data_IF_994824111273
#
_entry.id   IF_994824111273
#
_cell.length_a   1.000
_cell.length_b   1.000
_cell.length_c   1.000
_cell.angle_alpha   90.00
_cell.angle_beta   90.00
_cell.angle_gamma   90.00
#
_symmetry.space_group_name_H-M   'P 1'
#
loop_
_entity.id
_entity.type
_entity.pdbx_description
1 polymer ?
#
# COMPACT_ATOMS: atom_id res chain seq x y z
N UNK A 1 24.78 9.81 6.20
CA UNK A 1 23.54 10.25 6.67
C UNK A 1 22.14 9.70 6.22
N UNK A 2 22.43 8.42 6.65
CA UNK A 2 20.68 7.34 6.73
C UNK A 2 20.17 6.97 7.67
N UNK A 3 20.13 7.75 8.83
CA UNK A 3 19.92 7.19 10.18
C UNK A 3 18.45 7.56 10.37
N UNK A 4 18.14 8.63 9.74
CA UNK A 4 16.53 9.19 9.55
C UNK A 4 15.03 8.38 9.02
N UNK A 5 15.67 7.73 8.25
CA UNK A 5 14.34 6.48 7.08
C UNK A 5 14.30 5.79 8.39
N UNK A 6 15.42 5.49 8.72
CA UNK A 6 15.03 3.82 9.38
C UNK A 6 14.18 4.37 10.57
N UNK A 7 14.63 5.34 11.45
CA UNK A 7 13.55 5.82 12.19
C UNK A 7 11.89 5.48 12.30
N UNK A 8 12.00 6.69 11.47
CA UNK A 8 10.46 6.65 10.95
C UNK A 8 9.93 5.44 10.65
N UNK A 9 10.44 4.80 9.75
CA UNK A 9 9.77 3.44 9.16
C UNK A 9 9.80 2.48 10.63
N UNK A 10 10.01 2.70 11.28
CA UNK A 10 10.24 1.46 12.72
C UNK A 10 9.32 2.30 13.60
N UNK A 11 9.20 3.67 13.66
CA UNK A 11 7.94 3.89 14.23
C UNK A 11 6.48 3.95 13.59
N UNK A 12 6.46 3.82 12.76
CA UNK A 12 5.36 3.47 11.83
C UNK A 12 4.81 2.21 11.98
N UNK A 13 5.76 1.40 11.82
CA UNK A 13 5.80 -0.28 12.53
C UNK A 13 5.12 -0.46 13.36
N UNK A 14 6.06 0.51 14.09
CA UNK A 14 5.71 0.28 15.92
C UNK A 14 3.53 0.34 15.70
N UNK A 15 3.88 2.03 14.93
CA UNK A 15 1.96 2.32 14.96
C UNK A 15 1.03 1.15 14.24
N UNK A 16 1.97 0.68 13.39
CA UNK A 16 0.86 -0.18 13.04
C UNK A 16 0.60 -1.16 13.30
N UNK A 17 1.52 -1.43 14.42
CA UNK A 17 1.46 -3.13 15.41
C UNK A 17 0.35 -2.59 16.29
N UNK A 18 0.32 -1.18 17.18
CA UNK A 18 -1.07 -1.26 18.14
C UNK A 18 -2.20 -0.79 17.24
N UNK A 19 -2.20 -0.33 16.08
CA UNK A 19 -3.06 -1.02 15.35
C UNK A 19 -3.89 -1.78 15.23
N UNK A 20 -3.02 -2.59 15.44
CA UNK A 20 -3.63 -4.28 14.70
C UNK A 20 -4.00 -4.62 16.34
N UNK A 21 -3.33 -4.12 17.32
CA UNK A 21 -4.10 -4.74 18.80
C UNK A 21 -5.25 -4.23 19.08
N UNK A 22 -5.53 -2.48 18.85
CA UNK A 22 -6.87 -1.66 19.18
C UNK A 22 -8.14 -2.24 18.09
N UNK A 23 -7.87 -2.92 16.95
CA UNK A 23 -8.44 -3.52 15.64
C UNK A 23 -9.41 -4.60 16.28
N UNK A 24 -8.89 -5.60 17.67
CA UNK A 24 -9.46 -6.24 18.40
C UNK A 24 -10.12 -5.62 19.55
N UNK A 25 -10.27 -4.95 20.34
CA UNK A 25 -11.14 -4.31 21.04
C UNK A 25 -12.36 -4.51 21.11
N UNK A 26 -13.19 -4.66 22.55
CA UNK A 26 -14.33 -4.57 22.25
C UNK A 26 -15.00 -3.87 22.17
N UNK A 27 -14.46 -2.61 22.88
CA UNK A 27 -15.09 -1.09 22.34
C UNK A 27 -15.30 -1.18 20.74
N UNK A 28 -16.52 -1.26 19.94
CA UNK A 28 -16.70 -1.47 18.25
C UNK A 28 -15.60 0.18 17.96
N UNK A 29 -16.02 0.95 18.44
CA UNK A 29 -16.25 2.57 18.00
C UNK A 29 -14.04 2.31 17.70
N UNK A 30 -13.27 1.77 18.87
CA UNK A 30 -12.07 1.89 18.53
C UNK A 30 -11.38 0.88 17.62
N UNK A 31 -12.25 -0.44 17.56
CA UNK A 31 -11.65 -1.41 16.72
C UNK A 31 -11.89 -0.79 15.25
N UNK A 32 -13.27 -0.18 15.03
CA UNK A 32 -13.62 0.79 13.80
C UNK A 32 -12.44 1.72 13.04
N UNK A 33 -12.28 2.60 13.99
CA UNK A 33 -11.09 3.64 13.84
C UNK A 33 -9.75 3.06 13.92
N UNK A 34 -9.49 2.14 14.14
CA UNK A 34 -7.85 1.19 13.92
C UNK A 34 -8.06 0.42 12.76
N UNK A 35 -9.36 -0.36 12.49
CA UNK A 35 -9.50 -0.63 11.25
C UNK A 35 -9.58 0.37 10.08
N UNK A 36 -9.71 1.71 10.47
CA UNK A 36 -9.67 2.31 9.16
C UNK A 36 -8.17 3.25 8.99
N UNK A 37 -7.68 3.01 10.27
CA UNK A 37 -5.77 3.64 10.31
C UNK A 37 -5.40 2.74 9.38
N UNK A 38 -5.60 1.46 9.37
CA UNK A 38 -4.66 0.53 9.17
C UNK A 38 -5.06 0.58 7.23
N UNK A 39 -6.47 0.65 6.77
CA UNK A 39 -6.82 0.83 5.55
C UNK A 39 -5.88 1.92 4.92
N UNK A 40 -6.04 2.81 5.67
CA UNK A 40 -4.84 4.02 4.82
C UNK A 40 -3.42 4.02 5.04
N UNK A 41 -2.81 3.24 6.01
CA UNK A 41 -1.69 2.41 5.97
C UNK A 41 -1.47 1.93 4.43
N UNK A 42 -2.36 1.10 4.11
CA UNK A 42 -2.30 -0.13 3.75
C UNK A 42 -2.64 0.44 1.85
N UNK A 43 -3.47 1.31 1.94
CA UNK A 43 -3.60 2.04 0.80
C UNK A 43 -2.23 3.19 0.36
N UNK A 44 -1.65 3.58 1.15
CA UNK A 44 -0.57 4.42 0.90
C UNK A 44 0.78 3.53 0.89
N UNK A 45 0.95 2.27 1.25
CA UNK A 45 1.81 1.53 1.08
C UNK A 45 1.76 0.61 -0.36
N UNK A 46 0.04 0.27 -0.83
CA UNK A 46 0.07 -0.34 -2.19
C UNK A 46 0.54 0.76 -2.95
N UNK A 47 -0.06 1.95 -2.72
CA UNK A 47 0.72 3.23 -4.37
C UNK A 47 1.77 3.37 -3.99
N UNK A 48 2.60 3.30 -3.29
CA UNK A 48 3.83 3.50 -3.11
C UNK A 48 4.86 2.14 -4.22
N UNK A 49 4.44 0.68 -3.36
CA UNK A 49 5.18 -0.47 -3.85
C UNK A 49 4.75 -0.51 -5.25
N UNK A 50 3.41 -0.12 -5.97
CA UNK A 50 2.64 -0.01 -6.91
C UNK A 50 3.62 0.85 -7.96
N UNK A 51 4.00 2.03 -7.70
CA UNK A 51 4.97 3.06 -8.03
C UNK A 51 6.33 2.64 -8.58
N UNK A 52 6.92 1.78 -7.55
CA UNK A 52 8.18 1.24 -7.59
C UNK A 52 8.49 0.07 -8.64
N UNK A 53 7.32 -1.09 -8.36
CA UNK A 53 7.07 -1.76 -9.46
C UNK A 53 6.95 -1.36 -11.11
N UNK A 54 6.61 -0.30 -11.29
CA UNK A 54 6.13 0.62 -12.36
C UNK A 54 7.56 1.48 -13.08
N UNK A 55 8.11 1.45 -11.81
CA UNK A 55 9.74 2.33 -12.31
C UNK A 55 10.41 0.85 -12.73
N UNK A 56 10.68 -0.14 -11.66
CA UNK A 56 11.18 -1.43 -11.89
C UNK A 56 11.05 -2.04 -13.58
N UNK A 57 9.41 -1.35 -14.08
CA UNK A 57 9.42 -2.00 -15.59
C UNK A 57 8.47 -2.91 -15.46
N UNK A 58 7.76 -3.77 -14.22
CA UNK A 58 6.76 -4.75 -14.51
C UNK A 58 5.71 -3.94 -14.86
N UNK A 59 4.76 -4.91 -15.56
CA UNK A 59 3.54 -4.63 -16.49
C UNK A 59 2.35 -4.61 -15.55
N UNK A 60 0.94 -4.17 -16.15
CA UNK A 60 0.22 -3.84 -14.95
C UNK A 60 -0.49 -5.24 -14.81
N UNK A 61 -0.18 -6.53 -15.50
CA UNK A 61 -0.37 -7.99 -15.18
C UNK A 61 0.39 -8.23 -14.06
N UNK A 62 1.70 -8.11 -13.67
CA UNK A 62 2.61 -8.43 -12.96
C UNK A 62 1.79 -8.01 -11.93
N UNK A 63 1.76 -6.91 -11.38
CA UNK A 63 1.28 -6.11 -10.41
C UNK A 63 0.22 -6.62 -10.13
N UNK A 64 -0.77 -7.25 -10.90
CA UNK A 64 -2.28 -7.60 -11.12
C UNK A 64 -1.91 -8.85 -10.33
N UNK A 65 -1.45 -9.76 -10.32
CA UNK A 65 -1.07 -10.92 -9.99
C UNK A 65 -0.51 -10.72 -8.42
N UNK A 66 0.94 -9.98 -8.30
CA UNK A 66 1.18 -9.91 -7.33
C UNK A 66 0.14 -9.17 -6.31
N UNK A 67 -0.85 -8.30 -6.32
CA UNK A 67 -1.50 -8.08 -5.67
C UNK A 67 -3.08 -9.00 -5.69
N UNK A 68 -3.25 -10.29 -6.52
CA UNK A 68 -4.32 -11.47 -6.55
C UNK A 68 -5.77 -10.08 -6.44
N UNK A 69 -5.43 -9.28 -7.38
CA UNK A 69 -6.87 -8.45 -8.37
C UNK A 69 -6.32 -8.60 -9.62
N UNK A 70 -7.77 -8.14 -10.31
CA UNK A 70 -7.80 -7.92 -12.22
C UNK A 70 -6.76 -6.65 -12.13
N UNK A 71 -6.30 -7.44 -13.42
CA UNK A 71 -5.51 -6.24 -14.10
C UNK A 71 -6.51 -4.80 -14.49
N UNK A 72 -7.80 -5.16 -14.68
CA UNK A 72 -8.64 -3.94 -15.03
C UNK A 72 -8.62 -3.13 -13.28
N UNK A 73 -8.87 -4.03 -12.11
CA UNK A 73 -8.97 -3.26 -11.19
C UNK A 73 -7.70 -2.30 -10.97
N UNK A 74 -6.77 -2.90 -10.86
CA UNK A 74 -5.47 -2.28 -10.17
C UNK A 74 -4.89 -1.11 -11.51
N UNK A 75 -5.35 -1.12 -12.31
CA UNK A 75 -5.08 -0.11 -13.48
C UNK A 75 -5.54 0.90 -13.26
N UNK A 76 -7.41 0.46 -13.16
CA UNK A 76 -7.84 1.69 -12.65
C UNK A 76 -7.77 2.39 -11.39
N UNK A 77 -7.60 1.59 -10.46
CA UNK A 77 -6.88 2.70 -9.00
C UNK A 77 -5.76 3.06 -9.67
N UNK A 78 -5.01 3.01 -10.13
CA UNK A 78 -3.71 3.25 -9.91
C UNK A 78 -2.90 4.22 -11.14
N UNK A 79 -3.91 3.72 -12.56
CA UNK A 79 -3.06 4.49 -13.52
C UNK A 79 -2.82 6.13 -13.80
N UNK A 80 -3.79 6.74 -13.44
CA UNK A 80 -4.15 7.98 -13.43
C UNK A 80 -2.97 8.67 -12.45
N UNK A 81 -2.26 8.31 -11.51
CA UNK A 81 -1.44 8.41 -10.39
C UNK A 81 -0.03 8.52 -11.03
N UNK A 82 -0.13 7.37 -12.08
CA UNK A 82 1.36 6.75 -12.84
C UNK A 82 1.72 7.92 -13.97
N UNK A 83 2.73 8.48 -13.99
CA UNK A 83 3.50 9.84 -14.75
C UNK A 83 3.80 9.03 -16.08
N UNK A 84 4.35 7.96 -15.69
CA UNK A 84 4.82 7.14 -17.06
C UNK A 84 4.53 6.64 -18.27
N UNK A 85 5.12 6.07 -19.48
CA UNK A 85 4.30 5.94 -20.31
C UNK A 85 4.54 4.05 -20.01
N UNK A 86 2.97 3.88 -20.61
CA UNK A 86 2.70 2.80 -20.32
C UNK A 86 2.78 1.96 -21.36
N UNK A 87 4.05 0.89 -21.06
CA UNK A 87 4.79 -0.19 -22.04
C UNK A 87 3.26 -1.46 -22.00
N UNK A 88 4.03 -1.25 -23.58
CA UNK A 88 2.84 -2.86 -24.04
C UNK A 88 2.42 -3.69 -23.01
N UNK A 89 1.75 -4.34 -22.46
CA UNK A 89 1.72 -6.04 -21.98
C UNK A 89 1.80 -6.79 -23.53
N UNK A 90 2.99 -7.55 -23.60
CA UNK A 90 2.98 -8.51 -24.46
C UNK A 90 1.71 -9.83 -24.16
#
# INVERSE_FOLDING_TARGET
>A
MTRRVLSTYIDAMSDATKLAAAAGSADPGIGLRAVLALRRLLETLETLQVGNARKAGWSWQEIADALEVSRQAVHKKHAGRWPGPDRREK
#
